data_IF_070186284567
#
_entry.id   IF_070186284567
#
_cell.length_a   1.000
_cell.length_b   1.000
_cell.length_c   1.000
_cell.angle_alpha   90.00
_cell.angle_beta   90.00
_cell.angle_gamma   90.00
#
_symmetry.space_group_name_H-M   'P 1'
#
loop_
_entity.id
_entity.type
_entity.pdbx_description
1 polymer ?
#
# COMPACT_ATOMS: atom_id res chain seq x y z
N UNK A 1 14.89 5.26 5.98
CA UNK A 1 14.66 4.98 4.70
C UNK A 1 13.33 5.29 4.13
N UNK A 2 12.18 4.43 4.03
CA UNK A 2 10.80 5.20 4.03
C UNK A 2 10.12 6.18 4.23
N UNK A 3 10.44 6.53 5.94
CA UNK A 3 10.02 7.67 6.26
C UNK A 3 10.93 9.09 6.06
N UNK A 4 12.47 8.65 5.41
CA UNK A 4 12.64 10.01 4.68
C UNK A 4 12.02 10.65 3.46
N UNK A 5 11.58 9.00 2.71
CA UNK A 5 11.31 9.49 1.70
C UNK A 5 9.60 10.26 1.76
N UNK A 6 8.79 9.51 2.66
CA UNK A 6 7.56 10.39 2.80
C UNK A 6 7.30 11.73 2.99
N UNK A 7 8.90 12.28 4.06
CA UNK A 7 8.93 13.68 4.55
C UNK A 7 9.75 14.23 2.85
N UNK A 8 10.35 13.65 2.56
CA UNK A 8 10.54 14.75 0.64
C UNK A 8 9.24 14.52 0.01
N UNK A 9 8.51 13.94 0.10
CA UNK A 9 7.54 13.53 -0.72
C UNK A 9 6.28 14.73 -0.21
N UNK A 10 6.28 15.13 1.58
CA UNK A 10 5.48 16.15 2.08
C UNK A 10 5.89 17.03 1.49
N UNK A 11 6.90 17.73 1.86
CA UNK A 11 8.16 19.23 0.98
C UNK A 11 8.05 19.47 -0.17
N UNK A 12 7.83 18.32 -1.21
CA UNK A 12 7.48 18.74 -2.04
C UNK A 12 6.27 18.69 -2.73
N UNK A 13 5.14 18.75 -2.23
CA UNK A 13 3.74 18.59 -1.79
C UNK A 13 3.24 19.56 -1.38
N UNK A 14 3.74 20.21 -0.25
CA UNK A 14 3.64 21.30 0.40
C UNK A 14 3.55 22.97 -0.40
N UNK A 15 3.78 22.84 -1.52
CA UNK A 15 4.10 24.16 -2.49
C UNK A 15 2.72 24.14 -3.16
N UNK A 16 2.26 23.10 -3.77
CA UNK A 16 0.93 23.64 -4.53
C UNK A 16 0.16 22.48 -4.45
N UNK A 17 -0.23 21.32 -3.12
CA UNK A 17 -0.96 20.57 -2.71
C UNK A 17 -1.17 21.44 -1.30
N UNK A 18 -2.53 21.61 -0.99
CA UNK A 18 -3.00 22.42 0.01
C UNK A 18 -3.39 21.07 1.08
N UNK A 19 -3.44 19.61 0.62
CA UNK A 19 -4.16 18.53 1.10
C UNK A 19 -2.77 17.89 1.93
N UNK A 20 -3.11 17.21 2.78
CA UNK A 20 -2.05 16.43 3.92
C UNK A 20 -2.06 14.77 3.12
N UNK A 21 -0.91 14.68 2.53
CA UNK A 21 -0.51 13.43 2.19
C UNK A 21 -1.42 12.31 3.02
N UNK A 22 -2.45 11.77 2.74
CA UNK A 22 -2.59 9.68 3.04
C UNK A 22 -2.44 8.95 2.42
N UNK A 23 -1.86 7.87 3.02
CA UNK A 23 -1.32 6.42 2.35
C UNK A 23 -1.30 5.41 2.99
N UNK A 24 -1.41 4.65 2.92
CA UNK A 24 -1.15 3.16 3.19
C UNK A 24 -0.16 2.66 2.60
N UNK A 25 1.20 1.61 3.41
CA UNK A 25 1.86 0.80 2.82
C UNK A 25 2.66 0.18 3.59
N UNK A 26 3.31 -0.91 3.09
CA UNK A 26 3.40 -2.25 3.35
C UNK A 26 5.14 -2.64 2.97
N UNK A 27 5.88 -3.22 3.80
CA UNK A 27 7.15 -4.27 2.96
C UNK A 27 7.43 -5.61 3.30
N UNK A 28 7.66 -6.36 2.17
CA UNK A 28 8.63 -7.36 2.26
C UNK A 28 10.07 -7.10 1.63
N UNK A 29 10.64 -8.54 1.93
CA UNK A 29 12.25 -9.17 1.47
C UNK A 29 11.76 -9.46 0.23
N UNK A 30 12.80 -8.86 -0.90
CA UNK A 30 12.52 -9.58 -2.57
C UNK A 30 13.37 -11.07 -1.97
N UNK A 31 12.51 -12.27 -2.77
CA UNK A 31 12.77 -13.53 -2.40
C UNK A 31 14.36 -13.38 -3.42
N UNK A 32 14.62 -13.09 -4.05
CA UNK A 32 15.85 -13.20 -4.99
C UNK A 32 16.85 -12.03 -4.35
N UNK A 33 16.93 -10.40 -4.78
CA UNK A 33 17.55 -9.84 -4.14
C UNK A 33 17.93 -9.36 -2.58
N UNK A 34 16.86 -9.76 -1.87
CA UNK A 34 17.15 -9.77 -0.55
C UNK A 34 16.63 -8.55 -0.27
N UNK A 35 16.28 -7.20 -1.05
CA UNK A 35 16.03 -6.19 -0.72
C UNK A 35 14.76 -6.16 -0.37
N UNK A 36 14.62 -4.56 0.55
CA UNK A 36 13.52 -4.20 1.06
C UNK A 36 12.47 -3.69 -0.41
N UNK A 37 11.32 -4.53 -0.31
CA UNK A 37 10.84 -4.14 -1.43
C UNK A 37 9.18 -3.15 -1.08
N UNK A 38 9.05 -1.85 -0.54
CA UNK A 38 7.75 -0.94 -0.41
C UNK A 38 6.63 -1.12 -1.38
N UNK A 39 5.76 -1.53 -0.77
CA UNK A 39 4.28 -1.33 -1.63
C UNK A 39 3.67 -0.26 -0.83
N UNK A 40 3.37 0.72 -1.84
CA UNK A 40 2.75 2.24 -1.60
C UNK A 40 1.06 2.46 -2.20
N UNK A 41 0.46 2.59 -1.18
CA UNK A 41 -1.13 3.27 -1.98
C UNK A 41 -1.26 4.80 -1.36
N UNK A 42 -1.58 5.21 -2.47
CA UNK A 42 -1.61 7.03 -2.04
C UNK A 42 -2.66 7.19 -2.34
N UNK A 43 -3.54 7.86 -1.58
CA UNK A 43 -5.13 8.40 -2.03
C UNK A 43 -5.12 10.61 -1.79
N UNK A 44 -5.99 10.23 -2.87
CA UNK A 44 -6.39 11.69 -2.84
C UNK A 44 -5.36 12.52 -3.49
N UNK A 45 -4.68 11.98 -4.31
CA UNK A 45 -3.17 12.15 -4.53
C UNK A 45 -3.49 12.82 -5.69
N UNK A 46 -2.10 13.94 -5.94
CA UNK A 46 -2.20 14.70 -7.40
C UNK A 46 -0.81 14.04 -8.24
N UNK A 47 -0.99 14.06 -9.19
CA UNK A 47 -0.23 13.52 -10.39
C UNK A 47 1.37 14.22 -10.32
N UNK A 48 2.33 13.25 -10.42
CA UNK A 48 3.56 13.23 -10.53
C UNK A 48 4.34 12.73 -11.38
N UNK A 49 5.14 13.13 -12.00
CA UNK A 49 5.95 12.67 -13.54
C UNK A 49 6.78 11.21 -12.72
N UNK A 50 6.78 10.22 -12.97
CA UNK A 50 7.71 9.39 -12.35
C UNK A 50 9.13 9.34 -11.97
N UNK A 51 9.58 10.37 -13.21
CA UNK A 51 11.15 10.89 -12.84
C UNK A 51 11.33 11.41 -11.97
N UNK A 52 10.18 12.57 -11.30
CA UNK A 52 10.10 13.20 -10.03
C UNK A 52 9.97 12.17 -8.50
N UNK A 53 9.24 11.33 -8.56
CA UNK A 53 8.97 10.45 -7.92
C UNK A 53 10.78 9.58 -7.48
N UNK A 54 11.04 8.56 -8.33
CA UNK A 54 12.21 8.58 -8.85
C UNK A 54 13.55 9.09 -7.48
N UNK A 55 13.64 11.04 -8.22
CA UNK A 55 14.77 11.54 -7.48
C UNK A 55 14.01 11.74 -6.15
N UNK A 56 12.80 12.33 -5.56
CA UNK A 56 12.35 12.17 -3.99
C UNK A 56 12.90 10.38 -3.50
N UNK A 57 12.51 9.62 -4.58
CA UNK A 57 12.43 8.37 -3.44
C UNK A 57 14.03 8.17 -3.05
N UNK A 58 15.26 8.25 -4.23
CA UNK A 58 16.55 8.22 -4.19
C UNK A 58 17.13 6.66 -3.80
N UNK A 59 16.13 5.68 -3.47
CA UNK A 59 16.84 4.42 -3.33
C UNK A 59 16.12 3.11 -4.38
N UNK A 60 16.82 3.23 -5.39
CA UNK A 60 16.62 2.20 -6.53
C UNK A 60 15.43 2.75 -7.31
N UNK A 61 14.82 1.91 -8.01
CA UNK A 61 13.42 1.50 -8.91
C UNK A 61 12.50 1.60 -8.46
N UNK A 62 11.52 2.62 -8.81
CA UNK A 62 9.98 2.71 -8.54
C UNK A 62 8.91 1.90 -10.05
N UNK A 63 8.02 1.26 -9.51
CA UNK A 63 7.42 0.49 -10.49
C UNK A 63 5.88 1.37 -10.09
N UNK A 64 4.95 1.87 -11.28
CA UNK A 64 3.80 2.33 -10.77
C UNK A 64 3.05 1.14 -11.58
N UNK A 65 2.03 1.18 -11.54
CA UNK A 65 0.86 0.02 -12.32
C UNK A 65 -0.56 0.75 -12.19
N UNK A 66 -0.92 0.57 -13.26
CA UNK A 66 -2.32 1.36 -12.95
C UNK A 66 -2.84 0.12 -12.85
N UNK A 67 -4.10 0.06 -11.89
CA UNK A 67 -5.34 -0.63 -11.57
C UNK A 67 -6.76 -0.85 -11.76
N UNK A 68 -6.65 -0.64 -13.54
CA UNK A 68 -7.39 -0.65 -14.70
C UNK A 68 -7.52 -2.00 -15.18
N UNK A 69 -6.97 -2.75 -14.53
CA UNK A 69 -6.53 -4.35 -14.90
C UNK A 69 -7.79 -4.99 -14.66
N UNK A 70 -8.37 -4.82 -13.27
CA UNK A 70 -9.56 -5.39 -12.27
C UNK A 70 -10.43 -4.32 -12.61
N UNK A 71 -12.07 -5.20 -12.45
CA UNK A 71 -13.28 -4.47 -12.19
C UNK A 71 -13.40 -4.08 -11.12
N UNK A 72 -14.14 -2.78 -11.05
CA UNK A 72 -13.92 -1.62 -9.60
C UNK A 72 -14.25 -2.18 -8.54
N UNK A 73 -14.96 -3.11 -8.35
CA UNK A 73 -15.60 -4.07 -7.26
C UNK A 73 -14.35 -4.93 -6.78
N UNK A 74 -13.33 -5.72 -7.42
CA UNK A 74 -12.43 -6.62 -7.08
C UNK A 74 -11.01 -5.80 -6.79
N UNK A 75 -11.19 -4.25 -7.32
CA UNK A 75 -9.46 -3.71 -6.59
C UNK A 75 -9.21 -3.52 -5.68
N UNK A 76 -9.76 -3.75 -4.51
CA UNK A 76 -9.82 -3.74 -2.71
C UNK A 76 -9.03 -4.84 -2.86
N UNK A 77 -9.71 -6.42 -3.41
CA UNK A 77 -8.89 -7.63 -3.11
C UNK A 77 -7.80 -7.56 -3.47
N UNK A 78 -7.59 -7.29 -5.07
CA UNK A 78 -6.55 -7.14 -5.42
C UNK A 78 -5.01 -6.53 -5.02
N UNK A 79 -5.71 -5.16 -4.58
CA UNK A 79 -4.58 -4.38 -3.55
C UNK A 79 -4.13 -5.03 -2.68
N UNK A 80 -4.96 -4.99 -1.88
CA UNK A 80 -5.12 -6.19 -0.59
C UNK A 80 -4.07 -7.66 -0.67
N UNK A 81 -4.05 -8.19 -1.83
CA UNK A 81 -3.40 -9.25 -2.05
C UNK A 81 -1.58 -8.51 -1.74
N UNK A 82 -1.19 -7.65 -2.56
CA UNK A 82 -0.13 -6.61 -2.59
C UNK A 82 0.44 -6.27 -1.17
N UNK A 83 -0.28 -5.75 -0.10
CA UNK A 83 -0.41 -5.20 1.09
C UNK A 83 0.17 -6.38 1.78
N UNK A 84 -0.58 -7.81 1.58
CA UNK A 84 -0.67 -8.97 2.64
C UNK A 84 0.67 -10.03 2.32
N UNK A 85 1.15 -9.76 1.09
CA UNK A 85 2.00 -10.79 0.54
C UNK A 85 3.02 -11.57 1.71
N UNK A 86 3.09 -12.54 1.88
CA UNK A 86 3.63 -13.35 2.95
C UNK A 86 4.02 -12.28 4.02
N UNK A 87 2.66 -12.10 4.51
CA UNK A 87 2.20 -12.14 5.94
C UNK A 87 3.38 -12.75 7.25
N UNK A 88 2.25 -14.50 6.75
CA UNK A 88 2.57 -15.30 7.62
C UNK A 88 3.64 -15.50 7.74
N UNK A 89 5.06 -15.77 6.68
CA UNK A 89 6.40 -16.36 6.95
C UNK A 89 7.43 -15.26 7.29
N UNK A 90 6.70 -14.27 6.84
CA UNK A 90 8.00 -13.27 8.26
C UNK A 90 7.32 -12.67 9.41
N UNK A 91 6.15 -13.19 9.58
CA UNK A 91 5.37 -12.96 11.25
C UNK A 91 6.19 -13.77 11.86
N UNK A 92 6.82 -15.08 11.92
CA UNK A 92 7.25 -15.98 12.63
C UNK A 92 8.92 -15.38 12.71
N UNK A 93 8.93 -15.00 11.60
CA UNK A 93 10.90 -14.52 11.34
C UNK A 93 11.48 -13.39 11.76
N UNK A 94 10.33 -12.37 12.02
CA UNK A 94 10.76 -11.04 12.05
C UNK A 94 9.53 -10.51 13.67
N UNK A 95 9.07 -11.10 13.93
CA UNK A 95 8.30 -10.97 15.65
C UNK A 95 8.34 -9.82 15.91
N UNK A 96 7.83 -8.82 16.26
CA UNK A 96 8.00 -7.16 17.01
C UNK A 96 8.62 -6.41 15.28
N UNK A 97 8.53 -6.55 14.54
CA UNK A 97 8.85 -5.19 13.73
C UNK A 97 7.58 -5.03 12.92
N UNK A 98 7.39 -3.66 12.81
CA UNK A 98 6.38 -2.74 11.99
C UNK A 98 6.50 -2.97 10.48
N UNK A 99 5.44 -3.63 9.94
CA UNK A 99 5.55 -4.04 8.49
C UNK A 99 4.50 -2.75 8.03
N UNK A 100 3.34 -2.70 8.82
CA UNK A 100 2.29 -1.70 8.71
C UNK A 100 2.26 0.13 8.52
N UNK A 101 2.75 0.49 7.66
CA UNK A 101 2.38 2.22 7.93
C UNK A 101 1.31 2.90 7.48
N UNK A 102 0.47 3.56 7.97
CA UNK A 102 -0.53 4.30 7.40
C UNK A 102 -0.39 5.71 7.95
N UNK A 103 -0.87 6.93 7.16
CA UNK A 103 -1.07 8.46 7.70
C UNK A 103 -1.70 8.46 8.40
N UNK A 104 -1.61 9.62 9.53
CA UNK A 104 -2.49 9.40 10.51
C UNK A 104 -3.90 10.08 10.01
N UNK A 105 -4.03 11.17 9.28
CA UNK A 105 -4.94 11.50 8.33
C UNK A 105 -5.51 10.83 7.63
N UNK A 106 -5.42 9.43 7.62
CA UNK A 106 -6.40 8.49 6.99
C UNK A 106 -7.31 7.88 7.66
N UNK A 107 -8.51 8.61 7.29
CA UNK A 107 -9.59 8.00 7.96
C UNK A 107 -9.93 6.79 7.62
N UNK A 108 -10.47 6.16 9.29
CA UNK A 108 -10.97 4.30 8.93
C UNK A 108 -12.24 4.82 8.16
N UNK A 109 -12.51 3.63 7.26
CA UNK A 109 -13.86 3.16 7.28
C UNK A 109 -14.76 3.10 8.55
N UNK A 110 -16.08 3.47 8.72
CA UNK A 110 -16.31 3.07 10.16
C UNK A 110 -17.48 2.13 9.80
N UNK A 111 -17.68 2.01 8.47
CA UNK A 111 -18.58 0.63 7.90
C UNK A 111 -17.82 -0.45 8.55
N UNK A 112 -19.31 -1.06 9.02
CA UNK A 112 -18.67 -2.76 9.93
C UNK A 112 -19.66 -3.25 8.84
N UNK A 113 -18.89 -4.00 7.73
CA UNK A 113 -19.72 -5.15 7.50
C UNK A 113 -19.40 -6.35 8.17
N UNK A 114 -20.77 -6.74 8.79
CA UNK A 114 -21.06 -8.27 9.31
C UNK A 114 -21.04 -9.01 8.11
N UNK A 115 -20.08 -9.98 8.21
CA UNK A 115 -20.10 -11.29 7.14
C UNK A 115 -21.55 -11.62 7.97
N UNK A 116 -22.20 -11.55 7.35
CA UNK A 116 -23.73 -11.90 7.74
C UNK A 116 -24.38 -13.72 7.33
N UNK A 117 -23.15 -14.48 8.15
CA UNK A 117 -22.93 -16.03 8.48
C UNK A 117 -22.31 -16.74 7.18
N UNK A 118 -21.57 -17.69 7.94
CA UNK A 118 -20.04 -18.54 7.26
C UNK A 118 -20.50 -19.10 6.02
N UNK A 119 -21.80 -19.71 6.12
CA UNK A 119 -22.33 -20.25 4.81
C UNK A 119 -22.32 -19.02 3.52
N UNK A 120 -22.26 -18.17 3.58
CA UNK A 120 -22.43 -16.99 2.30
C UNK A 120 -20.73 -16.57 2.17
N UNK A 121 -19.80 -16.83 2.72
CA UNK A 121 -18.39 -16.80 2.19
C UNK A 121 -18.17 -18.34 1.98
N UNK A 122 -18.58 -19.08 2.37
CA UNK A 122 -18.39 -20.60 1.75
C UNK A 122 -18.96 -20.46 0.09
N UNK A 123 -19.87 -19.60 -0.13
CA UNK A 123 -20.70 -19.51 -1.67
C UNK A 123 -19.79 -18.76 -2.37
N UNK A 124 -19.20 -17.62 -2.18
CA UNK A 124 -18.37 -17.00 -2.67
C UNK A 124 -16.75 -17.27 -3.17
N UNK A 125 -16.18 -18.24 -2.10
CA UNK A 125 -14.84 -18.60 -2.62
C UNK A 125 -14.60 -19.56 -3.14
N UNK A 126 -15.46 -20.90 -4.08
CA UNK A 126 -15.24 -21.67 -5.34
C UNK A 126 -15.14 -21.33 -6.76
N UNK A 127 -14.89 -19.71 -6.73
CA UNK A 127 -14.44 -19.46 -8.03
C UNK A 127 -12.92 -19.32 -8.64
N UNK A 128 -12.37 -19.81 -7.80
CA UNK A 128 -10.97 -19.76 -8.17
C UNK A 128 -9.93 -21.09 -8.47
#
# INVERSE_FOLDING_TARGET
MFWLFINRLRRYLSYDFQGKLKYLASWEIQPVSKRIHYHLILFDFPYIPVAKLTKLWQNGYLFIEKIDKVDVGRRGSYIAKYLTKDIEKYAVQLHKIKRFFKSQNLKGINEKYYLINREAFEKIAPLV
#
